data_IF_488333442667
#
_entry.id   IF_488333442667
#
_cell.length_a   1.000
_cell.length_b   1.000
_cell.length_c   1.000
_cell.angle_alpha   90.00
_cell.angle_beta   90.00
_cell.angle_gamma   90.00
#
_symmetry.space_group_name_H-M   'P 1'
#
loop_
_entity.id
_entity.type
_entity.pdbx_description
1 polymer ?
#
# COMPACT_ATOMS: atom_id res chain seq x y z
N UNK A 1 36.83 -77.99 0.31
CA UNK A 1 36.97 -78.10 1.92
C UNK A 1 38.22 -77.30 1.51
N UNK A 2 39.04 -76.28 2.63
CA UNK A 2 39.42 -75.01 2.86
C UNK A 2 39.25 -73.79 2.17
N UNK A 3 38.43 -72.93 3.25
CA UNK A 3 38.83 -72.00 3.99
C UNK A 3 40.29 -70.97 3.74
N UNK A 4 39.52 -69.95 4.15
CA UNK A 4 40.19 -68.33 4.61
C UNK A 4 41.06 -68.21 4.39
N UNK A 5 41.53 -66.85 4.22
CA UNK A 5 41.87 -65.84 5.20
C UNK A 5 42.24 -64.50 4.70
N UNK A 6 41.74 -63.48 5.54
CA UNK A 6 41.77 -62.10 5.02
C UNK A 6 43.17 -61.01 4.82
N UNK A 7 42.92 -59.91 4.85
CA UNK A 7 43.95 -59.09 5.17
C UNK A 7 43.50 -57.34 4.82
N UNK A 8 43.63 -56.70 5.76
CA UNK A 8 42.79 -55.11 5.52
C UNK A 8 44.59 -54.29 5.39
N UNK A 9 44.18 -53.16 4.66
CA UNK A 9 45.01 -51.70 5.13
C UNK A 9 44.23 -50.81 4.02
N UNK A 10 44.27 -49.67 4.93
CA UNK A 10 44.74 -48.77 5.32
C UNK A 10 45.44 -47.56 4.99
N UNK A 11 45.43 -46.51 5.29
CA UNK A 11 45.64 -44.97 4.92
C UNK A 11 45.36 -45.28 3.39
N UNK A 12 44.90 -43.09 3.13
CA UNK A 12 45.11 -42.14 3.87
C UNK A 12 44.22 -41.14 3.91
N UNK A 13 43.85 -40.16 5.02
CA UNK A 13 43.21 -39.25 5.59
C UNK A 13 43.90 -37.87 4.15
N UNK A 14 42.98 -37.00 3.90
CA UNK A 14 43.38 -36.09 3.66
C UNK A 14 42.38 -34.74 3.96
N UNK A 15 41.88 -34.31 4.99
CA UNK A 15 41.23 -33.36 4.91
C UNK A 15 42.26 -31.91 4.88
N UNK A 16 42.06 -30.97 3.93
CA UNK A 16 42.53 -29.48 3.32
C UNK A 16 41.11 -28.79 3.48
N UNK A 17 40.80 -28.07 4.29
CA UNK A 17 41.18 -26.58 4.78
C UNK A 17 40.18 -25.58 3.92
N UNK A 18 39.09 -24.78 4.62
CA UNK A 18 38.31 -23.99 4.18
C UNK A 18 39.38 -22.68 4.40
N UNK A 19 39.99 -21.75 4.11
CA UNK A 19 40.58 -20.35 4.60
C UNK A 19 39.12 -19.67 4.67
N UNK A 20 39.33 -19.29 6.32
CA UNK A 20 38.92 -18.20 6.63
C UNK A 20 39.48 -16.82 7.14
N UNK A 21 38.99 -16.03 6.63
CA UNK A 21 39.01 -14.74 7.57
C UNK A 21 39.71 -13.71 6.84
N UNK A 22 39.34 -12.34 6.29
CA UNK A 22 40.14 -11.42 5.86
C UNK A 22 39.08 -11.10 6.59
N UNK A 23 39.64 -10.00 8.24
CA UNK A 23 39.28 -8.94 8.61
C UNK A 23 39.15 -7.57 8.10
N UNK A 24 38.28 -7.01 7.59
CA UNK A 24 38.66 -5.43 7.20
C UNK A 24 37.70 -4.49 8.05
N UNK A 25 37.90 -4.04 9.35
CA UNK A 25 37.68 -3.25 9.99
C UNK A 25 36.88 -1.77 9.75
N UNK A 26 35.69 -1.76 10.43
CA UNK A 26 35.33 -0.10 9.51
C UNK A 26 35.92 0.68 10.25
N UNK A 27 36.29 2.03 10.15
CA UNK A 27 35.69 3.70 10.87
C UNK A 27 34.88 4.16 10.48
N UNK A 28 33.60 4.31 11.29
CA UNK A 28 32.83 5.39 11.63
C UNK A 28 33.63 6.39 11.83
N UNK A 29 33.19 7.38 11.10
CA UNK A 29 33.69 8.95 12.01
C UNK A 29 32.76 9.69 11.13
N UNK A 30 31.55 10.48 11.81
CA UNK A 30 30.94 11.71 12.00
C UNK A 30 32.48 12.93 12.40
N UNK A 31 31.88 13.90 11.58
CA UNK A 31 32.33 15.48 12.21
C UNK A 31 31.31 16.38 12.65
N UNK A 32 30.86 16.02 13.63
CA UNK A 32 29.93 17.55 13.82
C UNK A 32 30.30 19.12 13.86
N UNK A 33 29.29 19.85 13.45
CA UNK A 33 29.95 21.16 13.81
C UNK A 33 30.24 22.13 12.88
N UNK A 34 29.74 23.40 11.90
CA UNK A 34 29.75 24.11 12.90
C UNK A 34 29.34 25.79 11.69
N UNK A 35 28.12 26.25 12.00
CA UNK A 35 28.21 27.89 11.61
C UNK A 35 27.58 27.72 9.98
N UNK A 36 26.29 28.40 10.10
CA UNK A 36 25.59 29.61 9.81
C UNK A 36 24.28 29.37 10.01
N UNK A 37 23.97 30.33 11.35
CA UNK A 37 22.87 31.00 11.98
C UNK A 37 23.05 32.49 11.23
N UNK A 38 21.56 32.76 10.65
CA UNK A 38 21.58 33.80 10.53
C UNK A 38 20.23 34.39 11.65
N UNK A 39 21.11 35.16 12.61
CA UNK A 39 20.29 35.93 13.44
C UNK A 39 19.18 36.84 12.97
N UNK A 40 18.50 36.98 13.66
CA UNK A 40 18.04 37.95 14.56
C UNK A 40 18.24 39.10 13.63
N UNK A 41 16.66 40.40 14.19
CA UNK A 41 16.27 40.90 14.40
C UNK A 41 15.04 41.76 13.98
N UNK A 42 14.09 42.35 14.28
CA UNK A 42 13.33 43.24 14.70
C UNK A 42 13.40 44.64 15.00
N UNK A 43 13.28 45.39 14.34
CA UNK A 43 12.63 46.75 15.14
C UNK A 43 11.16 47.66 14.42
N UNK A 44 10.33 47.36 15.17
CA UNK A 44 9.48 48.57 15.90
C UNK A 44 9.37 49.54 15.33
N UNK A 45 7.87 49.81 15.39
CA UNK A 45 7.35 50.61 15.69
C UNK A 45 7.04 51.99 14.78
N UNK A 46 5.95 52.25 14.47
CA UNK A 46 5.20 53.86 13.90
C UNK A 46 3.60 53.17 13.91
N UNK A 47 2.41 53.82 14.50
CA UNK A 47 1.77 55.13 15.60
C UNK A 47 1.32 55.69 14.25
N UNK A 48 -0.13 55.62 14.35
CA UNK A 48 -0.82 56.89 14.17
C UNK A 48 -2.21 56.59 14.65
N UNK A 49 -2.68 57.41 16.03
CA UNK A 49 -3.66 57.56 16.12
C UNK A 49 -4.61 58.42 14.97
N UNK A 50 -5.74 58.88 15.51
CA UNK A 50 -6.42 59.65 16.26
C UNK A 50 -7.85 59.12 16.01
N UNK A 51 -9.06 59.87 16.93
CA UNK A 51 -10.24 58.64 17.92
C UNK A 51 -11.39 59.51 17.53
N UNK A 52 -12.17 58.67 17.97
CA UNK A 52 -13.66 59.22 18.70
C UNK A 52 -13.99 57.91 19.50
N UNK A 53 -14.05 58.13 20.82
CA UNK A 53 -15.29 58.50 22.28
C UNK A 53 -16.76 58.59 21.54
N UNK A 54 -17.54 57.72 22.31
CA UNK A 54 -17.84 57.95 23.53
C UNK A 54 -18.47 56.70 23.57
N UNK A 55 -18.70 56.44 25.52
CA UNK A 55 -19.53 55.48 26.24
C UNK A 55 -20.99 55.27 26.54
N UNK A 56 -21.24 54.21 26.98
CA UNK A 56 -22.18 54.03 28.05
C UNK A 56 -22.00 52.50 28.58
N UNK A 57 -21.85 52.62 30.12
CA UNK A 57 -22.45 51.73 30.72
C UNK A 57 -23.45 51.74 31.78
N UNK A 58 -23.95 50.55 31.87
CA UNK A 58 -24.95 49.88 33.09
C UNK A 58 -26.33 50.60 32.89
N UNK A 59 -27.35 49.53 33.90
CA UNK A 59 -27.34 48.34 34.48
C UNK A 59 -28.31 47.41 34.59
N UNK A 60 -27.58 46.14 34.97
CA UNK A 60 -28.15 45.46 35.72
C UNK A 60 -29.78 44.72 35.96
N UNK A 61 -30.02 43.89 35.12
CA UNK A 61 -31.63 42.83 35.73
C UNK A 61 -31.25 41.61 35.10
N UNK A 62 -31.33 41.13 35.98
CA UNK A 62 -31.42 39.20 35.75
C UNK A 62 -32.48 38.73 35.60
N UNK A 63 -33.00 38.24 34.69
CA UNK A 63 -34.20 37.34 35.11
C UNK A 63 -34.06 36.61 34.97
N UNK A 64 -34.79 35.94 36.86
CA UNK A 64 -34.88 34.63 37.33
C UNK A 64 -35.07 33.16 36.10
N UNK A 65 -34.24 32.16 36.20
CA UNK A 65 -35.17 30.91 35.96
C UNK A 65 -36.35 30.45 35.14
N UNK A 66 -36.63 30.18 33.81
CA UNK A 66 -37.35 29.99 33.14
C UNK A 66 -37.07 28.61 33.68
N UNK A 67 -38.27 27.41 33.73
CA UNK A 67 -38.02 26.07 33.85
C UNK A 67 -37.89 25.40 32.96
N UNK A 68 -36.66 24.93 32.29
CA UNK A 68 -36.92 24.44 31.02
C UNK A 68 -38.05 22.96 30.54
N UNK A 69 -38.33 23.56 29.89
CA UNK A 69 -39.60 23.04 29.22
C UNK A 69 -38.73 21.48 28.60
N UNK A 70 -38.46 20.44 28.98
CA UNK A 70 -38.62 18.88 28.89
C UNK A 70 -39.33 19.11 27.64
N UNK A 71 -39.24 19.90 26.00
CA UNK A 71 -39.93 18.61 24.87
C UNK A 71 -39.91 17.12 25.45
N UNK A 72 -40.71 16.60 25.41
CA UNK A 72 -40.77 15.20 25.85
C UNK A 72 -40.87 14.85 24.18
N UNK A 73 -39.46 14.42 23.77
CA UNK A 73 -38.99 13.81 22.51
C UNK A 73 -40.79 12.91 22.08
N UNK A 74 -41.16 12.97 21.81
CA UNK A 74 -42.40 12.41 21.21
C UNK A 74 -42.09 10.94 20.44
N UNK A 75 -42.51 9.82 20.86
CA UNK A 75 -42.02 8.62 20.32
C UNK A 75 -42.25 9.07 18.82
N UNK A 76 -41.05 8.39 18.27
CA UNK A 76 -41.02 8.70 16.47
C UNK A 76 -41.94 7.03 16.31
N UNK A 77 -43.38 7.88 15.55
CA UNK A 77 -44.51 7.13 14.97
C UNK A 77 -43.58 6.50 14.24
N UNK A 78 -43.66 5.24 14.01
CA UNK A 78 -42.86 3.86 13.17
C UNK A 78 -42.91 4.35 11.24
N UNK A 79 -42.61 5.09 10.94
CA UNK A 79 -42.01 5.30 9.48
C UNK A 79 -40.98 4.20 9.53
N UNK A 80 -41.09 3.38 8.31
CA UNK A 80 -40.29 2.64 7.51
C UNK A 80 -39.14 3.56 7.63
N UNK A 81 -37.84 3.45 7.86
CA UNK A 81 -36.39 4.52 7.83
C UNK A 81 -36.56 4.02 6.14
N UNK A 82 -36.27 4.65 5.04
CA UNK A 82 -35.62 4.64 4.01
C UNK A 82 -34.02 3.59 3.94
N UNK A 83 -33.94 2.77 3.40
CA UNK A 83 -32.63 1.95 3.24
C UNK A 83 -31.76 2.94 2.93
N UNK A 84 -30.90 2.85 3.65
CA UNK A 84 -29.39 3.98 3.68
C UNK A 84 -28.70 3.20 2.50
N UNK A 85 -28.43 4.33 1.78
CA UNK A 85 -27.54 4.10 0.61
C UNK A 85 -26.41 5.17 0.61
N UNK A 86 -25.07 4.83 0.50
CA UNK A 86 -23.82 5.14 0.69
C UNK A 86 -23.58 5.72 -0.73
N UNK A 87 -22.78 7.21 -0.45
CA UNK A 87 -22.52 7.92 -1.51
C UNK A 87 -21.50 7.56 -2.20
N UNK A 88 -21.43 7.72 -3.96
CA UNK A 88 -20.35 7.17 -4.92
C UNK A 88 -18.83 7.35 -3.85
N UNK A 89 -17.93 6.59 -4.17
CA UNK A 89 -16.66 6.57 -3.91
C UNK A 89 -16.92 5.92 -2.34
N UNK A 90 -17.72 5.96 -1.90
CA UNK A 90 -17.59 5.90 -0.31
C UNK A 90 -17.31 4.39 0.28
N UNK A 91 -18.08 3.31 -0.34
CA UNK A 91 -18.13 2.00 -0.59
C UNK A 91 -16.38 1.59 -1.22
N UNK A 92 -16.41 2.27 -2.35
CA UNK A 92 -14.95 1.95 -3.07
C UNK A 92 -13.39 2.15 -1.94
N UNK A 93 -13.73 3.43 -1.35
CA UNK A 93 -12.75 4.18 -0.66
C UNK A 93 -12.81 3.15 0.71
N UNK A 94 -13.61 2.18 1.40
CA UNK A 94 -13.54 1.41 2.37
C UNK A 94 -13.02 -0.25 1.66
N UNK A 95 -13.55 -0.40 0.61
CA UNK A 95 -12.85 -1.60 -0.28
C UNK A 95 -11.10 -1.57 -0.35
N UNK A 96 -10.67 -0.55 -1.17
CA UNK A 96 -9.69 -0.23 -1.43
C UNK A 96 -8.39 -0.13 0.20
N UNK A 97 -8.79 0.37 1.47
CA UNK A 97 -8.35 0.28 3.09
C UNK A 97 -8.28 -1.12 3.28
N UNK A 98 -9.78 -1.97 3.01
CA UNK A 98 -9.99 -3.29 3.14
C UNK A 98 -8.51 -4.32 2.30
N UNK A 99 -8.43 -4.21 1.53
CA UNK A 99 -7.42 -4.78 0.13
C UNK A 99 -6.31 -4.44 0.61
N UNK A 100 -5.99 -2.86 0.81
CA UNK A 100 -4.41 -2.47 1.43
C UNK A 100 -3.89 -3.03 2.72
N UNK A 101 -4.95 -3.41 3.37
CA UNK A 101 -4.84 -4.37 4.94
C UNK A 101 -4.42 -5.84 4.96
N UNK A 102 -4.71 -6.06 4.45
CA UNK A 102 -4.71 -7.67 3.90
C UNK A 102 -4.42 -8.25 2.75
N UNK A 103 -3.49 -9.21 2.60
CA UNK A 103 -3.08 -10.04 1.79
C UNK A 103 -3.35 -10.80 0.99
N UNK A 104 -4.83 -11.45 1.75
CA UNK A 104 -5.66 -11.98 0.76
C UNK A 104 -5.63 -11.91 -1.08
N UNK A 105 -5.36 -13.19 -1.32
CA UNK A 105 -5.56 -13.85 -3.16
C UNK A 105 -7.18 -13.44 -3.36
N UNK A 106 -7.03 -12.34 -4.30
CA UNK A 106 -8.69 -11.62 -4.93
C UNK A 106 -9.09 -12.41 -5.87
N UNK A 107 -8.19 -13.35 -6.64
CA UNK A 107 -8.78 -14.88 -7.70
C UNK A 107 -9.16 -15.98 -7.55
N UNK A 108 -10.42 -16.16 -7.96
CA UNK A 108 -10.96 -17.34 -7.21
C UNK A 108 -9.84 -18.30 -7.75
N UNK A 109 -9.62 -19.43 -7.21
CA UNK A 109 -8.60 -20.47 -7.31
C UNK A 109 -8.97 -21.63 -8.37
N UNK A 110 -9.84 -21.45 -8.64
CA UNK A 110 -10.88 -22.77 -9.47
C UNK A 110 -10.51 -22.55 -10.95
N UNK A 111 -11.23 -21.58 -11.30
CA UNK A 111 -10.95 -20.67 -12.63
C UNK A 111 -9.25 -20.19 -13.43
N UNK A 112 -8.53 -19.70 -11.74
CA UNK A 112 -7.44 -19.61 -12.12
C UNK A 112 -6.61 -20.87 -12.42
N UNK A 113 -7.03 -21.79 -12.04
CA UNK A 113 -6.07 -23.22 -12.12
C UNK A 113 -6.56 -23.76 -13.52
N UNK A 114 -7.88 -23.32 -14.30
CA UNK A 114 -8.03 -23.90 -15.79
C UNK A 114 -7.19 -23.19 -16.46
N UNK A 115 -7.47 -21.96 -16.15
CA UNK A 115 -6.23 -21.06 -17.00
C UNK A 115 -5.32 -21.70 -17.24
N UNK A 116 -4.33 -21.12 -15.88
CA UNK A 116 -2.95 -22.04 -16.50
C UNK A 116 -2.91 -23.15 -16.80
N UNK A 117 -3.80 -24.23 -16.94
CA UNK A 117 -3.75 -25.75 -17.48
C UNK A 117 -3.82 -25.59 -18.91
N UNK A 118 -4.86 -24.35 -19.30
CA UNK A 118 -5.10 -24.21 -20.87
C UNK A 118 -4.34 -23.71 -21.30
N UNK A 119 -3.40 -22.94 -20.76
CA UNK A 119 -2.58 -22.39 -21.10
C UNK A 119 -0.96 -23.18 -21.37
N UNK A 120 -1.24 -23.87 -20.37
CA UNK A 120 0.09 -24.83 -20.23
C UNK A 120 0.06 -25.94 -21.23
N UNK A 121 -1.52 -26.61 -21.16
CA UNK A 121 -1.46 -27.17 -22.47
C UNK A 121 -0.80 -26.40 -23.90
N UNK A 122 -0.91 -25.76 -24.75
CA UNK A 122 -0.11 -25.49 -26.11
C UNK A 122 0.85 -25.37 -26.11
N UNK A 123 1.66 -25.37 -25.02
CA UNK A 123 3.07 -26.15 -24.65
C UNK A 123 3.72 -27.21 -24.55
N UNK A 124 3.01 -28.17 -23.61
CA UNK A 124 3.59 -29.45 -23.46
C UNK A 124 2.24 -30.29 -23.20
N UNK A 125 1.98 -31.24 -23.55
CA UNK A 125 0.46 -31.91 -23.54
C UNK A 125 0.62 -33.02 -22.24
N UNK A 126 -0.28 -32.83 -21.39
CA UNK A 126 -0.01 -33.78 -19.95
C UNK A 126 0.69 -32.99 -18.87
N UNK A 127 0.59 -32.31 -18.59
CA UNK A 127 1.87 -31.49 -17.46
C UNK A 127 0.80 -31.72 -16.19
N UNK A 128 1.68 -32.48 -15.31
CA UNK A 128 0.91 -32.25 -14.16
C UNK A 128 1.66 -30.83 -13.40
N UNK A 129 0.59 -30.70 -12.34
CA UNK A 129 1.00 -29.30 -11.61
C UNK A 129 1.25 -29.85 -9.90
N UNK A 130 2.09 -29.29 -9.29
CA UNK A 130 1.99 -29.29 -7.62
C UNK A 130 0.77 -28.08 -6.92
N UNK A 131 0.31 -28.38 -6.42
CA UNK A 131 -0.26 -27.44 -5.64
C UNK A 131 0.09 -25.91 -5.45
N UNK A 132 1.25 -26.27 -4.77
CA UNK A 132 2.02 -24.70 -4.05
C UNK A 132 2.74 -23.89 -5.54
N UNK A 133 2.80 -25.27 -6.42
CA UNK A 133 3.17 -24.10 -8.47
C UNK A 133 2.07 -23.56 -8.88
N UNK A 134 0.64 -23.29 -8.33
CA UNK A 134 -0.10 -23.20 -8.91
C UNK A 134 -0.59 -21.96 -8.17
N UNK A 135 -0.43 -21.56 -6.86
CA UNK A 135 -0.14 -20.55 -5.63
C UNK A 135 0.97 -19.97 -6.03
N UNK A 136 2.08 -19.73 -6.35
CA UNK A 136 3.11 -19.60 -6.33
C UNK A 136 2.65 -18.26 -7.75
N UNK A 137 1.83 -19.36 -9.13
CA UNK A 137 1.53 -18.36 -9.97
C UNK A 137 0.90 -17.83 -10.00
N UNK A 138 -0.43 -17.63 -8.94
CA UNK A 138 -1.44 -16.75 -8.75
C UNK A 138 -0.74 -15.54 -7.88
N UNK A 139 -0.15 -15.83 -6.78
CA UNK A 139 0.37 -15.03 -6.36
C UNK A 139 1.28 -13.58 -7.22
N UNK A 140 2.43 -14.36 -8.20
CA UNK A 140 2.79 -13.65 -9.16
C UNK A 140 2.14 -13.04 -9.93
N UNK A 141 0.79 -13.09 -10.67
CA UNK A 141 0.58 -13.19 -11.22
C UNK A 141 -0.93 -11.83 -10.24
N UNK A 142 -1.16 -11.48 -9.61
CA UNK A 142 -1.75 -11.08 -9.03
C UNK A 142 -0.82 -9.69 -8.81
N UNK A 143 0.18 -10.01 -8.03
CA UNK A 143 1.34 -8.92 -7.74
C UNK A 143 1.24 -8.11 -8.98
N UNK A 144 1.44 -8.45 -10.14
CA UNK A 144 1.72 -7.71 -11.23
C UNK A 144 0.50 -6.94 -11.79
N UNK A 145 -0.43 -7.61 -11.48
CA UNK A 145 -1.43 -6.96 -12.03
C UNK A 145 -1.78 -5.46 -11.28
N UNK A 146 -1.55 -5.83 -9.69
CA UNK A 146 -1.30 -4.72 -8.89
C UNK A 146 -0.41 -3.73 -8.62
N UNK A 147 0.78 -4.02 -9.49
CA UNK A 147 1.91 -3.22 -9.59
C UNK A 147 1.50 -2.27 -10.60
N UNK A 148 0.98 -2.65 -12.04
CA UNK A 148 0.43 -1.92 -13.46
C UNK A 148 -0.73 -1.62 -13.39
N UNK A 149 -1.40 -1.33 -11.78
CA UNK A 149 -3.03 -0.78 -11.34
C UNK A 149 -2.40 0.35 -10.48
N UNK A 150 -1.67 0.17 -9.93
CA UNK A 150 -1.00 1.64 -9.15
C UNK A 150 -0.54 2.39 -10.12
N UNK A 151 0.67 2.05 -11.45
CA UNK A 151 1.35 3.03 -12.43
C UNK A 151 -0.07 3.52 -13.11
N UNK A 152 -0.92 2.65 -13.28
CA UNK A 152 -2.18 3.31 -14.53
C UNK A 152 -3.09 4.29 -13.28
N UNK A 153 -3.15 3.93 -12.41
CA UNK A 153 -3.92 5.35 -11.29
C UNK A 153 -2.78 6.67 -11.58
N UNK A 154 -1.56 6.50 -11.28
CA UNK A 154 -0.55 8.05 -11.37
C UNK A 154 -0.81 8.14 -12.79
N UNK A 155 -1.57 7.52 -13.86
CA UNK A 155 -1.45 8.39 -15.30
C UNK A 155 -2.92 8.94 -15.30
N UNK A 156 -3.71 8.10 -14.60
CA UNK A 156 -5.30 8.82 -14.69
C UNK A 156 -5.09 10.32 -13.66
N UNK A 157 -4.56 10.16 -12.55
CA UNK A 157 -4.46 11.39 -12.04
C UNK A 157 -3.69 12.46 -12.51
N UNK A 158 -2.93 11.83 -13.39
CA UNK A 158 -1.89 12.80 -14.11
C UNK A 158 -2.87 13.62 -14.70
N UNK A 159 -3.68 12.70 -15.53
CA UNK A 159 -4.40 13.51 -16.43
C UNK A 159 -5.83 14.35 -16.06
N UNK A 160 -5.69 14.57 -14.49
CA UNK A 160 -7.10 15.13 -13.55
C UNK A 160 -7.79 14.36 -13.34
N UNK A 161 -7.81 12.80 -13.80
CA UNK A 161 -9.09 11.71 -13.76
C UNK A 161 -8.60 11.18 -12.74
N UNK A 162 -10.11 10.52 -11.81
CA UNK A 162 -10.10 9.26 -10.90
C UNK A 162 -10.32 8.02 -11.66
N UNK A 163 -11.05 8.19 -12.76
CA UNK A 163 -11.25 6.83 -13.62
C UNK A 163 -9.85 6.59 -14.17
N UNK A 164 -9.73 5.18 -13.86
CA UNK A 164 -8.55 4.71 -15.12
C UNK A 164 -9.15 4.37 -16.44
N UNK A 165 -8.42 4.57 -17.26
CA UNK A 165 -8.65 4.04 -18.47
C UNK A 165 -7.47 3.73 -19.19
N UNK A 166 -8.01 2.51 -20.52
CA UNK A 166 -6.77 1.84 -20.81
C UNK A 166 -6.16 2.48 -22.03
N UNK A 167 -6.26 3.44 -22.07
CA UNK A 167 -5.10 4.99 -22.76
C UNK A 167 -4.19 4.90 -21.20
N UNK A 168 -4.23 4.65 -20.07
CA UNK A 168 -3.78 5.03 -18.61
C UNK A 168 -2.74 3.77 -18.44
N UNK A 169 -3.64 2.96 -18.64
CA UNK A 169 -2.80 1.09 -18.54
C UNK A 169 -1.87 1.38 -19.89
N UNK A 170 -2.20 1.56 -21.13
CA UNK A 170 -0.99 1.48 -22.19
C UNK A 170 0.15 2.60 -22.60
N UNK A 171 0.03 3.73 -21.40
CA UNK A 171 0.98 4.44 -20.93
C UNK A 171 2.07 3.35 -20.41
N UNK A 172 1.05 3.26 -19.26
CA UNK A 172 1.87 2.76 -17.58
C UNK A 172 3.12 1.23 -18.38
N UNK A 173 2.42 0.50 -19.09
CA UNK A 173 2.83 -0.40 -19.70
C UNK A 173 4.05 0.16 -20.26
N UNK A 174 4.09 1.38 -21.31
CA UNK A 174 5.06 1.83 -22.55
C UNK A 174 6.10 1.94 -21.49
N UNK A 175 5.35 2.88 -20.54
CA UNK A 175 7.20 3.43 -19.74
C UNK A 175 7.64 2.17 -18.63
N UNK A 176 7.09 1.31 -18.36
CA UNK A 176 7.51 0.30 -17.37
C UNK A 176 8.21 -0.47 -18.65
N UNK A 177 8.36 -0.39 -19.93
CA UNK A 177 8.92 -1.26 -20.84
C UNK A 177 8.64 -2.50 -20.60
N UNK A 178 7.36 -2.78 -20.77
CA UNK A 178 6.77 -3.78 -20.84
C UNK A 178 6.18 -4.01 -22.25
N UNK A 179 6.66 -4.68 -23.21
CA UNK A 179 6.24 -4.84 -24.60
C UNK A 179 5.71 -5.55 -24.85
N UNK A 180 4.00 -5.02 -24.77
CA UNK A 180 3.03 -5.88 -25.15
C UNK A 180 2.42 -5.10 -26.11
N UNK A 181 2.89 -4.72 -27.15
CA UNK A 181 2.76 -3.91 -28.16
C UNK A 181 2.28 -4.49 -29.62
N UNK A 182 2.48 -6.08 -29.50
CA UNK A 182 1.37 -6.75 -30.49
C UNK A 182 0.64 -7.63 -30.06
N UNK A 183 0.20 -7.26 -28.43
CA UNK A 183 -1.23 -7.95 -28.21
C UNK A 183 -2.32 -6.73 -27.43
N UNK A 184 -2.38 -5.26 -27.71
CA UNK A 184 -3.13 -4.72 -27.06
C UNK A 184 -3.55 -3.76 -28.47
N UNK A 185 -3.22 -4.13 -29.38
CA UNK A 185 -3.76 -3.51 -30.93
C UNK A 185 -4.61 -4.55 -32.14
N UNK A 186 -5.33 -5.57 -31.39
CA UNK A 186 -5.97 -6.17 -32.79
C UNK A 186 -7.34 -6.58 -31.77
#
# INVERSE_FOLDING_TARGET
>A
MTQTSSSTAETSTETSEVPNNTSTKTPSTTPSKTLSKTSTKTPSKTSTKTPSKTPRKTPRKTPKKTPAKKSAKKPFTGGIKKPHRYRPGTVALREIRKYQKSTELLIKKKPFCRLVREVAQDYKSDVRFQANSLLALQEAAEAFIIDIFEDTNLCAIHSKRVTILLKDMQLALRVKGVNYIGLLNK
#
